data_IF_679406787521
#
_entry.id   IF_679406787521
#
_cell.length_a   1.000
_cell.length_b   1.000
_cell.length_c   1.000
_cell.angle_alpha   90.00
_cell.angle_beta   90.00
_cell.angle_gamma   90.00
#
_symmetry.space_group_name_H-M   'P 1'
#
loop_
_entity.id
_entity.type
_entity.pdbx_description
1 polymer ?
#
# COMPACT_ATOMS: atom_id res chain seq x y z
N UNK A 1 -41.13 -24.42 -45.30
CA UNK A 1 -40.81 -26.27 -45.51
C UNK A 1 -39.34 -25.41 -45.81
N UNK A 2 -38.49 -26.32 -44.30
CA UNK A 2 -37.91 -26.84 -43.53
C UNK A 2 -37.88 -26.35 -42.34
N UNK A 3 -38.79 -26.58 -41.11
CA UNK A 3 -38.14 -26.37 -40.08
C UNK A 3 -37.37 -27.81 -39.40
N UNK A 4 -36.41 -28.20 -38.30
CA UNK A 4 -36.44 -28.65 -38.09
C UNK A 4 -35.69 -30.54 -37.62
N UNK A 5 -34.12 -30.28 -37.38
CA UNK A 5 -33.37 -31.67 -36.51
C UNK A 5 -32.54 -30.92 -36.22
N UNK A 6 -32.59 -30.76 -34.62
CA UNK A 6 -32.16 -31.55 -33.56
C UNK A 6 -30.98 -31.95 -33.13
N UNK A 7 -30.55 -31.11 -32.22
CA UNK A 7 -29.74 -31.92 -30.97
C UNK A 7 -28.82 -32.65 -31.41
N UNK A 8 -27.75 -32.71 -30.94
CA UNK A 8 -26.76 -33.67 -30.37
C UNK A 8 -26.28 -33.34 -29.29
N UNK A 9 -26.57 -33.45 -28.13
CA UNK A 9 -26.00 -33.50 -26.71
C UNK A 9 -26.36 -34.91 -26.17
N UNK A 10 -24.78 -34.84 -25.93
CA UNK A 10 -24.03 -36.45 -24.56
C UNK A 10 -22.49 -36.24 -25.03
N UNK A 11 -21.99 -35.36 -23.88
CA UNK A 11 -22.15 -36.09 -22.75
C UNK A 11 -20.85 -36.99 -22.58
N UNK A 12 -19.44 -36.07 -22.83
CA UNK A 12 -18.80 -37.21 -22.30
C UNK A 12 -17.61 -36.46 -20.96
N UNK A 13 -18.29 -36.94 -19.45
CA UNK A 13 -17.46 -36.50 -18.54
C UNK A 13 -16.23 -37.37 -18.10
N UNK A 14 -15.21 -36.81 -18.29
CA UNK A 14 -14.19 -37.62 -16.93
C UNK A 14 -13.29 -36.30 -16.35
N UNK A 15 -13.14 -35.81 -14.97
CA UNK A 15 -12.42 -34.75 -14.55
C UNK A 15 -10.97 -35.63 -14.90
N UNK A 16 -10.06 -34.61 -14.72
CA UNK A 16 -8.43 -34.81 -14.45
C UNK A 16 -7.78 -33.57 -13.67
N UNK A 17 -8.50 -33.47 -12.73
CA UNK A 17 -8.00 -32.42 -11.68
C UNK A 17 -6.69 -33.26 -11.41
N UNK A 18 -5.66 -32.48 -11.94
CA UNK A 18 -4.31 -32.23 -11.09
C UNK A 18 -4.17 -31.34 -10.09
N UNK A 19 -3.99 -32.10 -8.80
CA UNK A 19 -3.81 -31.33 -7.70
C UNK A 19 -2.34 -31.73 -7.22
N UNK A 20 -1.88 -30.19 -7.69
CA UNK A 20 -0.50 -29.52 -6.92
C UNK A 20 -0.70 -29.25 -5.89
N UNK A 21 -0.75 -29.89 -5.02
CA UNK A 21 -0.39 -30.31 -3.19
C UNK A 21 1.18 -29.41 -2.69
N UNK A 22 0.66 -28.79 -2.25
CA UNK A 22 1.78 -27.24 -1.77
C UNK A 22 2.05 -28.05 -0.55
N UNK A 23 3.66 -28.51 -0.64
CA UNK A 23 4.10 -28.97 0.37
C UNK A 23 4.79 -28.09 1.44
N UNK A 24 3.77 -28.41 2.43
CA UNK A 24 4.18 -27.24 3.98
C UNK A 24 5.33 -27.89 4.07
N UNK A 25 6.68 -27.34 4.12
CA UNK A 25 8.05 -27.50 4.48
C UNK A 25 7.87 -26.86 6.54
N UNK A 26 7.60 -28.12 7.27
CA UNK A 26 7.74 -27.52 8.57
C UNK A 26 9.10 -27.10 9.00
N UNK A 27 9.77 -26.48 9.24
CA UNK A 27 11.18 -26.33 10.38
C UNK A 27 10.95 -26.64 11.65
N UNK A 28 11.79 -26.90 12.37
CA UNK A 28 11.69 -27.63 13.38
C UNK A 28 11.22 -26.30 14.70
N UNK A 29 10.81 -25.93 15.63
CA UNK A 29 10.69 -25.46 17.02
C UNK A 29 11.18 -25.85 17.55
N UNK A 30 12.66 -24.57 17.81
CA UNK A 30 13.93 -24.82 18.74
C UNK A 30 12.84 -24.87 20.28
N UNK A 31 12.92 -25.55 20.76
CA UNK A 31 12.58 -25.61 22.11
C UNK A 31 13.41 -25.32 23.22
N UNK A 32 13.40 -23.62 23.67
CA UNK A 32 14.40 -23.61 24.86
C UNK A 32 14.10 -24.03 26.22
N UNK A 33 14.28 -25.19 26.74
CA UNK A 33 14.61 -25.80 28.01
C UNK A 33 14.78 -24.96 29.22
N UNK A 34 14.40 -24.69 29.95
CA UNK A 34 14.56 -24.71 31.15
C UNK A 34 15.06 -25.46 32.02
N UNK A 35 16.56 -24.58 32.77
CA UNK A 35 17.28 -25.33 34.17
C UNK A 35 17.63 -24.17 34.99
N UNK A 36 16.97 -24.32 35.98
CA UNK A 36 17.42 -23.98 37.50
C UNK A 36 18.57 -24.49 38.49
N UNK A 37 19.27 -23.90 38.77
CA UNK A 37 20.59 -24.29 39.58
C UNK A 37 21.67 -23.46 39.82
N UNK A 38 20.99 -22.52 41.30
CA UNK A 38 22.16 -21.98 41.69
C UNK A 38 23.28 -22.84 43.41
N UNK A 39 23.78 -22.40 43.74
CA UNK A 39 23.51 -21.52 44.23
C UNK A 39 25.18 -20.98 44.39
N UNK A 40 25.02 -19.39 44.79
CA UNK A 40 26.06 -18.77 45.51
C UNK A 40 27.58 -18.35 45.96
N UNK A 41 28.31 -17.71 45.03
CA UNK A 41 29.49 -17.02 45.46
C UNK A 41 29.82 -15.58 45.70
N UNK A 42 29.91 -14.59 46.28
CA UNK A 42 30.29 -12.89 46.15
C UNK A 42 32.02 -13.56 46.99
N UNK A 43 32.57 -12.84 46.86
CA UNK A 43 32.93 -10.83 46.94
C UNK A 43 33.34 -10.35 45.54
N UNK A 44 33.53 -9.06 45.29
CA UNK A 44 34.34 -8.01 45.55
C UNK A 44 34.82 -7.60 44.05
N UNK A 45 34.16 -6.35 43.69
CA UNK A 45 35.20 -5.29 43.30
C UNK A 45 36.37 -4.98 42.23
N UNK A 46 36.11 -3.98 41.64
CA UNK A 46 37.02 -3.39 40.52
C UNK A 46 36.13 -2.44 39.70
N UNK A 47 36.30 -1.60 39.69
CA UNK A 47 35.37 -0.62 38.92
C UNK A 47 36.25 0.16 37.89
N UNK A 48 35.37 -0.35 36.33
CA UNK A 48 35.30 0.46 35.39
C UNK A 48 34.43 1.68 35.32
N UNK A 49 34.48 3.02 34.81
CA UNK A 49 33.29 3.89 34.62
C UNK A 49 32.74 3.50 33.41
N UNK A 50 31.74 2.88 33.89
CA UNK A 50 30.46 2.40 32.81
C UNK A 50 29.79 3.76 32.32
N UNK A 51 29.91 3.91 31.30
CA UNK A 51 28.99 5.25 30.83
C UNK A 51 27.98 4.95 30.86
N UNK A 52 26.97 4.51 31.80
CA UNK A 52 25.75 4.50 31.86
C UNK A 52 24.90 6.18 32.12
N UNK A 53 24.72 6.59 30.99
CA UNK A 53 23.64 7.60 30.31
C UNK A 53 22.27 7.11 30.73
N UNK A 54 22.45 6.46 32.86
CA UNK A 54 21.18 6.32 32.90
C UNK A 54 20.19 7.39 33.39
N UNK A 55 19.78 8.51 33.53
CA UNK A 55 19.41 9.58 33.15
C UNK A 55 19.13 10.51 32.44
N UNK A 56 18.79 10.08 31.33
CA UNK A 56 18.02 10.92 30.10
C UNK A 56 17.34 10.12 29.82
N UNK A 57 15.75 10.77 30.52
CA UNK A 57 14.52 10.10 29.98
C UNK A 57 14.71 10.04 28.28
N UNK A 58 14.36 8.68 27.72
CA UNK A 58 14.20 8.75 26.56
C UNK A 58 13.38 9.33 25.98
N UNK A 59 13.76 10.57 24.69
CA UNK A 59 12.84 11.29 24.20
C UNK A 59 11.61 10.81 23.99
N UNK A 60 10.78 10.41 24.43
CA UNK A 60 9.41 10.26 23.76
C UNK A 60 9.10 11.57 22.87
N UNK A 61 9.39 11.23 21.70
CA UNK A 61 8.79 12.38 20.87
C UNK A 61 7.18 12.71 21.39
N UNK A 62 7.22 13.81 21.44
CA UNK A 62 5.92 14.20 22.04
C UNK A 62 4.64 13.53 21.40
N UNK A 63 3.46 12.96 22.55
CA UNK A 63 2.54 12.55 21.60
C UNK A 63 1.33 13.25 21.54
N UNK A 64 1.72 13.78 19.90
CA UNK A 64 0.64 14.58 19.55
C UNK A 64 -0.06 13.48 19.33
N UNK A 65 -1.65 13.80 19.28
CA UNK A 65 -2.55 12.94 19.53
C UNK A 65 -3.05 12.10 18.38
N UNK A 66 -2.51 10.89 18.17
CA UNK A 66 -2.74 10.64 16.75
C UNK A 66 -3.96 9.93 16.38
N UNK A 67 -3.75 10.16 15.38
CA UNK A 67 -5.49 10.51 14.61
C UNK A 67 -6.53 9.45 14.81
N UNK A 68 -7.72 9.28 14.84
CA UNK A 68 -8.29 8.86 15.93
C UNK A 68 -8.79 7.25 14.31
N UNK A 69 -8.43 5.99 15.09
CA UNK A 69 -7.77 4.84 14.20
C UNK A 69 -9.19 4.81 13.33
N UNK A 70 -9.55 4.27 12.01
CA UNK A 70 -10.50 4.13 11.37
C UNK A 70 -11.63 3.21 12.15
N UNK A 71 -12.69 3.55 11.98
CA UNK A 71 -13.51 2.82 12.19
C UNK A 71 -14.26 1.70 10.81
N UNK A 72 -13.36 0.96 10.99
CA UNK A 72 -13.35 -0.74 10.18
C UNK A 72 -12.64 -0.94 9.35
N UNK A 73 -13.16 -1.55 8.25
CA UNK A 73 -11.78 -2.36 7.86
C UNK A 73 -11.24 -1.13 6.41
N UNK A 74 -9.92 -0.70 6.49
CA UNK A 74 -9.06 0.26 4.95
C UNK A 74 -8.53 -0.95 4.32
N UNK A 75 -8.03 -0.20 3.32
CA UNK A 75 -7.94 -0.89 2.47
C UNK A 75 -5.65 -1.47 2.39
N UNK A 76 -5.66 -2.47 1.99
CA UNK A 76 -3.97 -2.65 2.17
C UNK A 76 -3.27 -2.41 1.16
N UNK A 77 -2.41 -1.17 2.15
CA UNK A 77 -1.53 -0.92 1.12
C UNK A 77 0.15 -1.17 1.52
N UNK A 78 0.11 -2.06 2.18
CA UNK A 78 1.38 -2.85 3.32
C UNK A 78 3.17 -2.61 2.02
N UNK A 79 2.09 -3.51 1.16
CA UNK A 79 3.31 -3.99 -0.28
C UNK A 79 3.80 -2.71 -0.67
N UNK A 80 3.16 -1.20 -0.94
CA UNK A 80 3.62 -0.09 -1.65
C UNK A 80 4.43 0.52 -0.64
N UNK A 81 3.71 0.83 0.47
CA UNK A 81 4.55 1.42 1.92
C UNK A 81 6.12 0.98 1.99
N UNK A 82 6.33 0.19 1.88
CA UNK A 82 7.54 -0.25 1.71
C UNK A 82 8.85 0.18 1.29
N UNK A 83 8.27 0.96 0.19
CA UNK A 83 8.93 2.57 -0.43
C UNK A 83 8.46 3.77 -0.95
N UNK A 84 7.15 3.75 -0.71
CA UNK A 84 6.66 4.81 -0.76
C UNK A 84 5.79 5.24 1.24
N UNK A 85 6.61 5.12 1.64
CA UNK A 85 5.78 5.34 3.16
C UNK A 85 5.14 6.76 3.52
N UNK A 86 5.69 7.72 2.66
CA UNK A 86 5.09 9.04 2.97
C UNK A 86 3.21 9.18 2.51
N UNK A 87 2.94 8.48 2.51
CA UNK A 87 1.85 8.12 1.53
C UNK A 87 1.09 7.60 2.56
N UNK A 88 1.20 6.70 3.55
CA UNK A 88 0.47 6.50 4.71
C UNK A 88 0.02 7.75 5.95
N UNK A 89 0.34 8.77 6.01
CA UNK A 89 0.09 10.02 6.36
C UNK A 89 -0.58 11.70 5.11
N UNK A 90 -0.52 10.64 3.55
CA UNK A 90 -1.23 12.06 2.87
C UNK A 90 -2.70 11.87 2.60
N UNK A 91 -3.37 13.02 2.48
CA UNK A 91 -4.96 13.04 3.05
C UNK A 91 -5.34 12.32 1.71
N UNK A 92 -4.63 12.29 0.65
CA UNK A 92 -5.99 11.36 -0.42
C UNK A 92 -5.85 9.91 -0.64
N UNK A 93 -4.36 9.44 0.14
CA UNK A 93 -4.41 8.07 -0.02
C UNK A 93 -5.07 7.43 1.56
N UNK A 94 -5.00 8.25 2.69
CA UNK A 94 -5.83 8.06 3.90
C UNK A 94 -7.01 7.70 3.09
N UNK A 95 -7.99 8.76 2.88
CA UNK A 95 -9.02 8.63 2.58
C UNK A 95 -9.84 7.94 2.10
N UNK A 96 -9.16 7.42 0.59
CA UNK A 96 -9.15 6.64 -0.11
C UNK A 96 -8.96 4.90 0.55
N UNK A 97 -8.22 5.09 1.08
CA UNK A 97 -7.68 3.68 2.00
C UNK A 97 -8.97 3.37 3.42
N UNK A 98 -9.78 4.45 3.92
CA UNK A 98 -10.43 4.27 4.53
C UNK A 98 -12.00 3.68 3.85
N UNK A 99 -12.54 4.17 2.86
CA UNK A 99 -13.04 4.03 1.78
C UNK A 99 -13.06 2.47 0.90
N UNK A 100 -11.81 1.47 2.00
CA UNK A 100 -11.43 0.09 1.06
C UNK A 100 -10.91 0.61 -0.47
N UNK A 101 -10.62 1.58 -1.06
CA UNK A 101 -9.91 1.88 -2.67
C UNK A 101 -8.00 2.18 -1.82
N UNK A 102 -7.42 1.07 -2.40
CA UNK A 102 -6.19 0.75 -2.25
C UNK A 102 -5.22 1.14 -2.90
N UNK A 103 -3.78 1.43 -2.97
CA UNK A 103 -2.54 2.40 -3.99
C UNK A 103 -3.40 1.34 -5.25
N UNK A 104 -3.42 0.13 -5.36
CA UNK A 104 -3.46 -0.40 -6.78
C UNK A 104 -4.32 -0.39 -7.64
N UNK A 105 -6.13 0.28 -7.26
CA UNK A 105 -6.99 0.41 -7.67
C UNK A 105 -6.67 1.74 -7.86
N UNK A 106 -5.72 2.21 -8.22
CA UNK A 106 -5.49 3.74 -9.35
C UNK A 106 -3.95 3.45 -9.85
N UNK A 107 -3.30 2.66 -9.26
CA UNK A 107 -1.65 2.71 -10.20
C UNK A 107 -1.36 1.26 -10.73
N UNK A 108 -2.99 0.45 -10.53
CA UNK A 108 -2.59 -1.10 -10.67
C UNK A 108 -1.55 -1.53 -9.46
N UNK A 109 -1.42 -3.02 -9.74
CA UNK A 109 -1.19 -3.87 -8.71
C UNK A 109 0.57 -3.69 -8.98
N UNK A 110 0.97 -3.25 -9.68
CA UNK A 110 2.77 -3.02 -10.09
C UNK A 110 3.88 -4.21 -9.42
N UNK A 111 3.25 -5.32 -9.64
CA UNK A 111 4.55 -6.27 -9.07
C UNK A 111 5.37 -6.31 -9.78
N UNK A 112 6.15 -6.17 -11.24
CA UNK A 112 7.14 -6.33 -11.19
C UNK A 112 7.90 -4.93 -11.34
N UNK A 113 7.21 -3.70 -10.53
CA UNK A 113 7.87 -2.28 -10.16
C UNK A 113 8.10 -3.02 -8.64
N UNK A 114 7.35 -3.22 -8.19
CA UNK A 114 7.65 -4.12 -6.29
C UNK A 114 9.15 -4.50 -6.18
N UNK A 115 9.01 -5.74 -7.36
CA UNK A 115 10.01 -6.76 -7.45
C UNK A 115 11.20 -6.75 -7.61
N UNK A 116 10.84 -4.86 -8.29
CA UNK A 116 12.50 -4.71 -9.01
C UNK A 116 13.28 -3.78 -8.25
N UNK A 117 14.34 -4.65 -7.55
CA UNK A 117 15.32 -3.48 -6.78
C UNK A 117 16.79 -3.15 -7.48
N UNK A 118 16.10 -3.27 -9.01
CA UNK A 118 17.74 -2.11 -9.71
C UNK A 118 18.33 -0.76 -9.62
N UNK A 119 17.21 -0.37 -9.02
CA UNK A 119 16.67 1.03 -8.90
C UNK A 119 18.06 1.50 -7.94
N UNK A 120 18.56 0.72 -6.09
CA UNK A 120 19.57 0.52 -5.59
C UNK A 120 20.72 0.22 -6.27
N UNK A 121 20.73 0.01 -7.17
CA UNK A 121 21.94 -0.74 -7.58
C UNK A 121 22.12 0.17 -8.97
N UNK A 122 21.49 1.64 -9.46
CA UNK A 122 21.90 2.12 -10.74
C UNK A 122 21.24 1.91 -12.07
N UNK A 123 20.33 0.54 -11.98
CA UNK A 123 19.54 0.32 -12.85
C UNK A 123 18.02 1.50 -13.12
N UNK A 124 17.61 1.05 -14.31
CA UNK A 124 16.84 1.94 -14.62
C UNK A 124 15.49 2.02 -14.02
N UNK A 125 15.16 1.11 -13.28
CA UNK A 125 13.99 0.44 -12.38
C UNK A 125 12.81 -0.03 -13.73
N UNK A 126 12.01 -0.51 -12.69
CA UNK A 126 10.58 -0.86 -13.63
C UNK A 126 9.65 0.52 -13.19
N UNK A 127 8.82 0.80 -14.49
CA UNK A 127 7.59 1.95 -14.00
C UNK A 127 6.46 1.06 -13.14
N UNK A 128 5.79 1.68 -11.88
CA UNK A 128 4.08 1.34 -12.03
C UNK A 128 3.47 1.13 -13.17
N UNK A 129 2.64 0.21 -13.29
CA UNK A 129 1.70 -0.01 -13.99
C UNK A 129 0.94 1.24 -14.52
N UNK A 130 0.31 2.06 -13.85
CA UNK A 130 -0.28 3.16 -14.31
C UNK A 130 0.72 4.23 -13.40
N UNK A 131 0.74 5.50 -14.46
CA UNK A 131 0.94 6.80 -13.82
C UNK A 131 0.32 7.71 -14.58
N UNK A 132 -0.19 8.67 -13.80
CA UNK A 132 -0.97 9.27 -14.66
C UNK A 132 -0.37 10.94 -14.93
N UNK A 133 -0.65 11.02 -16.53
CA UNK A 133 -0.43 12.13 -16.80
C UNK A 133 -1.45 13.01 -16.43
N UNK A 134 -1.22 14.58 -16.82
CA UNK A 134 -1.70 15.43 -15.55
C UNK A 134 -3.71 15.63 -16.67
N UNK A 135 -3.46 15.23 -17.88
CA UNK A 135 -4.56 15.39 -18.66
C UNK A 135 -5.52 14.04 -18.13
N UNK A 136 -5.13 13.25 -17.89
CA UNK A 136 -5.91 12.09 -16.98
C UNK A 136 -6.14 11.72 -16.01
N UNK A 137 -6.06 13.01 -14.81
CA UNK A 137 -5.88 12.77 -13.72
C UNK A 137 -7.36 13.30 -13.54
N UNK A 138 -8.09 14.32 -13.65
CA UNK A 138 -9.79 14.60 -13.58
C UNK A 138 -10.69 13.64 -14.08
N UNK A 139 -10.18 12.76 -15.64
CA UNK A 139 -11.09 12.09 -15.69
C UNK A 139 -11.14 10.39 -15.25
N UNK A 140 -10.25 10.59 -14.77
CA UNK A 140 -9.99 8.65 -14.25
C UNK A 140 -10.49 9.20 -12.68
N UNK A 141 -10.38 10.44 -12.08
CA UNK A 141 -10.99 10.85 -10.40
C UNK A 141 -13.32 10.65 -10.74
N UNK A 142 -13.34 11.03 -12.02
CA UNK A 142 -14.63 11.29 -12.33
C UNK A 142 -15.31 10.26 -12.13
N UNK A 143 -14.67 8.74 -12.99
CA UNK A 143 -15.13 7.40 -12.80
C UNK A 143 -15.37 6.86 -11.51
N UNK A 144 -15.28 7.34 -10.36
CA UNK A 144 -15.70 6.98 -9.42
C UNK A 144 -16.74 8.26 -8.25
N UNK A 145 -16.45 9.80 -8.74
CA UNK A 145 -16.30 10.36 -8.50
C UNK A 145 -17.26 11.73 -9.58
N UNK A 146 -18.37 10.95 -9.69
CA UNK A 146 -19.66 11.23 -10.98
C UNK A 146 -19.48 13.25 -10.79
N UNK A 147 -19.37 13.97 -11.78
CA UNK A 147 -19.94 15.40 -12.07
C UNK A 147 -20.92 15.50 -10.98
N UNK A 148 -21.68 15.01 -11.23
CA UNK A 148 -23.27 15.14 -11.14
C UNK A 148 -23.85 15.05 -9.23
N UNK A 149 -22.66 14.62 -8.75
CA UNK A 149 -22.78 14.39 -7.29
C UNK A 149 -21.84 15.42 -6.96
N UNK A 150 -20.65 15.77 -7.58
CA UNK A 150 -19.70 16.80 -7.02
C UNK A 150 -19.75 18.04 -7.69
N UNK A 151 -20.21 18.35 -8.75
CA UNK A 151 -20.24 19.47 -9.10
C UNK A 151 -21.22 20.44 -8.63
N UNK A 152 -22.40 20.01 -7.79
CA UNK A 152 -23.40 21.31 -6.99
C UNK A 152 -22.29 21.72 -5.91
N UNK A 153 -21.18 21.17 -5.46
CA UNK A 153 -20.43 21.63 -4.33
C UNK A 153 -20.07 23.00 -4.51
N UNK A 154 -20.46 24.15 -3.96
CA UNK A 154 -19.77 25.32 -4.51
C UNK A 154 -18.30 26.13 -4.89
N UNK A 155 -17.50 24.79 -4.25
CA UNK A 155 -15.79 24.99 -4.24
C UNK A 155 -15.66 24.11 -5.91
N UNK A 156 -16.70 24.03 -6.32
CA UNK A 156 -16.35 22.61 -7.49
C UNK A 156 -16.78 23.94 -8.76
N UNK A 157 -17.96 24.80 -8.45
CA UNK A 157 -18.52 25.21 -9.65
C UNK A 157 -17.99 26.25 -10.64
N UNK A 158 -16.78 26.56 -10.31
CA UNK A 158 -15.66 27.68 -11.35
C UNK A 158 -15.05 26.41 -12.05
N UNK A 159 -14.78 25.60 -11.52
CA UNK A 159 -13.94 23.96 -12.06
C UNK A 159 -14.73 23.50 -13.00
N UNK A 160 -16.03 22.77 -13.12
CA UNK A 160 -16.62 22.63 -13.73
C UNK A 160 -17.33 23.55 -15.20
N UNK A 161 -17.57 24.88 -14.54
CA UNK A 161 -17.83 25.89 -15.82
C UNK A 161 -16.30 26.20 -16.51
N UNK A 162 -15.86 25.73 -16.67
CA UNK A 162 -14.68 25.88 -17.36
C UNK A 162 -13.62 27.05 -17.44
N UNK A 163 -14.03 28.09 -15.97
CA UNK A 163 -13.92 29.29 -16.16
C UNK A 163 -12.33 29.62 -14.70
N UNK A 164 -12.10 28.36 -14.43
CA UNK A 164 -10.94 28.06 -13.58
C UNK A 164 -9.90 28.17 -14.64
N UNK A 165 -8.31 28.48 -13.65
CA UNK A 165 -7.08 27.97 -14.30
C UNK A 165 -6.96 26.61 -14.71
N UNK A 166 -6.44 26.13 -15.39
CA UNK A 166 -5.84 24.42 -15.58
C UNK A 166 -5.45 24.02 -14.04
N UNK A 167 -6.75 23.03 -13.42
CA UNK A 167 -6.17 22.76 -12.30
C UNK A 167 -6.62 20.93 -12.76
N UNK A 168 -5.95 20.23 -11.56
CA UNK A 168 -6.22 19.06 -11.56
C UNK A 168 -6.88 18.41 -9.86
N UNK A 169 -7.51 17.64 -10.04
CA UNK A 169 -8.23 17.24 -8.99
C UNK A 169 -7.49 17.41 -7.46
N UNK A 170 -5.84 16.33 -7.65
CA UNK A 170 -4.58 16.67 -6.61
C UNK A 170 -4.27 17.89 -6.82
N UNK A 171 -4.29 18.95 -7.41
CA UNK A 171 -3.90 20.19 -6.83
C UNK A 171 -4.50 20.83 -5.61
N UNK A 172 -5.64 20.32 -5.22
CA UNK A 172 -6.56 20.58 -4.14
C UNK A 172 -6.95 19.49 -2.96
N UNK A 173 -7.10 18.12 -3.75
CA UNK A 173 -7.30 16.81 -3.06
C UNK A 173 -6.30 16.36 -2.60
N UNK A 174 -5.25 16.64 -1.50
CA UNK A 174 -3.92 15.74 -1.00
C UNK A 174 -2.91 16.46 -1.89
N UNK A 175 -1.50 16.20 -1.38
CA UNK A 175 -0.10 15.93 -2.08
C UNK A 175 -0.06 14.95 -2.47
N UNK A 176 -0.42 14.28 -3.22
CA UNK A 176 -0.37 13.02 -3.81
C UNK A 176 0.65 12.97 -4.70
N UNK A 177 1.01 14.22 -5.16
CA UNK A 177 1.83 14.38 -6.46
C UNK A 177 3.70 14.05 -6.27
N UNK A 178 3.95 13.52 -6.87
CA UNK A 178 5.86 13.69 -6.56
C UNK A 178 6.17 14.82 -6.70
N UNK A 179 6.92 15.59 -6.30
CA UNK A 179 7.19 16.58 -6.66
C UNK A 179 8.50 16.76 -7.50
N UNK A 180 9.09 16.00 -7.31
CA UNK A 180 10.43 15.80 -8.40
C UNK A 180 10.22 14.19 -8.85
N UNK A 181 10.40 14.35 -9.95
CA UNK A 181 10.64 12.94 -10.95
C UNK A 181 11.99 12.64 -11.37
N UNK A 182 12.86 11.68 -10.35
CA UNK A 182 13.95 11.68 -10.15
C UNK A 182 14.52 10.42 -11.67
N UNK A 183 13.51 9.23 -11.48
CA UNK A 183 13.37 8.07 -12.67
C UNK A 183 12.62 8.69 -13.87
N UNK A 184 13.63 8.35 -15.12
CA UNK A 184 13.15 8.62 -16.61
C UNK A 184 13.06 6.84 -16.46
N UNK A 185 12.15 6.08 -16.58
CA UNK A 185 11.89 4.74 -17.32
C UNK A 185 12.01 4.92 -18.95
N UNK A 186 12.79 3.62 -19.60
CA UNK A 186 12.79 3.65 -21.04
C UNK A 186 11.74 2.34 -21.45
#
# INVERSE_FOLDING_TARGET
MRYALLFVASALAAALMVACQRQETSLPHHGSQTGEGAPAGKPSGGGGPVLLLEDEPPLLLDDGEAPPAPKGPVADNSRCHVCHLDYQKEELALVHARAEIGCADCHGQSDAHIADESWASGGNGTAPQTMFPKPKINPFCLGCHPEDKIGKKDKHKTFFAGTAEEKHCTDCHGDHRLAERKCKWK
#
